data_IF_434127055054
#
_entry.id   IF_434127055054
#
_cell.length_a   1.000
_cell.length_b   1.000
_cell.length_c   1.000
_cell.angle_alpha   90.00
_cell.angle_beta   90.00
_cell.angle_gamma   90.00
#
_symmetry.space_group_name_H-M   'P 1'
#
loop_
_entity.id
_entity.type
_entity.pdbx_description
1 polymer ?
#
# COMPACT_ATOMS: atom_id res chain seq x y z
N UNK A 1 11.78 -15.85 8.32
CA UNK A 1 11.88 -15.83 7.03
C UNK A 1 10.29 -15.74 6.84
N UNK A 2 9.39 -14.72 6.12
CA UNK A 2 8.10 -14.59 6.07
C UNK A 2 7.42 -14.84 5.14
N UNK A 3 8.06 -16.04 4.22
CA UNK A 3 6.82 -16.86 3.32
C UNK A 3 7.44 -16.24 1.89
N UNK A 4 6.70 -16.23 1.22
CA UNK A 4 7.09 -16.55 -0.46
C UNK A 4 6.57 -14.80 -1.04
N UNK A 5 7.13 -14.22 -1.43
CA UNK A 5 6.86 -13.26 -2.14
C UNK A 5 5.19 -13.33 -3.33
N UNK A 6 4.22 -12.38 -2.73
CA UNK A 6 2.70 -12.72 -3.10
C UNK A 6 2.47 -11.92 -4.15
N UNK A 7 3.05 -10.47 -4.24
CA UNK A 7 2.63 -9.46 -5.36
C UNK A 7 4.02 -8.15 -5.37
N UNK A 8 3.71 -7.08 -6.31
CA UNK A 8 4.62 -6.42 -6.51
C UNK A 8 3.69 -5.23 -7.45
N UNK A 9 3.84 -3.81 -7.17
CA UNK A 9 3.58 -3.24 -8.25
C UNK A 9 4.67 -1.60 -8.22
N UNK A 10 4.22 -0.88 -9.43
CA UNK A 10 4.70 0.28 -9.61
C UNK A 10 3.79 1.33 -9.56
N UNK A 11 3.88 2.58 -9.58
CA UNK A 11 2.73 3.76 -9.53
C UNK A 11 3.30 4.70 -9.39
N UNK A 12 2.11 5.77 -9.08
CA UNK A 12 2.75 7.19 -9.01
C UNK A 12 1.15 7.71 -7.54
N UNK A 13 1.80 8.46 -7.26
CA UNK A 13 1.38 9.35 -6.40
C UNK A 13 0.43 10.35 -7.11
N UNK A 14 -1.34 10.04 -6.60
CA UNK A 14 -2.21 10.99 -7.41
C UNK A 14 -2.26 11.82 -6.66
N UNK A 15 -2.06 12.30 -5.15
CA UNK A 15 -2.51 13.63 -4.56
C UNK A 15 -1.82 12.91 -2.85
N UNK A 16 -2.02 14.84 -2.63
CA UNK A 16 -1.99 14.31 -1.35
C UNK A 16 -3.02 15.77 -0.08
N UNK A 17 -2.76 15.43 1.08
CA UNK A 17 -4.15 16.43 1.61
C UNK A 17 -3.20 16.76 2.94
N UNK A 18 -3.51 17.96 3.45
CA UNK A 18 -2.75 18.18 4.80
C UNK A 18 -4.08 18.10 5.68
N UNK A 19 -4.11 16.85 6.47
CA UNK A 19 -5.45 16.38 7.50
C UNK A 19 -5.38 17.38 8.53
N UNK A 20 -4.50 17.00 9.19
CA UNK A 20 -3.76 18.27 10.24
C UNK A 20 -2.89 18.93 10.44
N UNK A 21 -2.95 20.45 10.35
CA UNK A 21 -1.24 20.96 10.54
C UNK A 21 -0.41 20.84 12.21
N UNK A 22 -1.06 20.25 13.11
CA UNK A 22 -0.45 19.07 13.80
C UNK A 22 -0.01 18.02 13.96
N UNK A 23 1.60 18.18 14.05
CA UNK A 23 2.15 16.90 13.50
C UNK A 23 3.11 16.74 12.59
N UNK A 24 2.47 17.35 11.18
CA UNK A 24 1.38 16.96 11.04
C UNK A 24 0.48 15.52 9.97
N UNK A 25 -0.32 15.70 10.01
CA UNK A 25 -1.18 14.50 9.50
C UNK A 25 -1.42 15.08 8.03
N UNK A 26 -0.68 13.70 6.82
CA UNK A 26 -1.10 13.81 5.89
C UNK A 26 -1.16 12.81 5.15
N UNK A 27 -2.45 13.11 4.34
CA UNK A 27 -2.91 11.67 3.41
C UNK A 27 -2.50 11.90 2.26
N UNK A 28 -2.06 10.59 1.69
CA UNK A 28 -1.32 10.38 0.46
C UNK A 28 -1.94 9.11 -0.54
N UNK A 29 -2.95 9.72 -1.71
CA UNK A 29 -3.16 8.67 -2.74
C UNK A 29 -2.53 8.45 -4.16
N UNK A 30 -2.77 7.35 -3.62
CA UNK A 30 -2.27 6.63 -4.99
C UNK A 30 -2.81 5.17 -6.13
N UNK A 31 -2.04 5.27 -7.12
CA UNK A 31 -2.50 4.52 -8.06
C UNK A 31 -1.44 4.14 -8.99
N UNK A 32 -1.46 2.35 -8.47
CA UNK A 32 -0.20 1.56 -9.49
C UNK A 32 -0.97 0.49 -10.23
N UNK A 33 0.15 -0.13 -10.66
CA UNK A 33 -0.18 -1.38 -11.80
C UNK A 33 0.49 -2.37 -11.15
N UNK A 34 0.02 -3.78 -11.44
CA UNK A 34 1.11 -4.60 -10.67
C UNK A 34 0.51 -6.14 -10.89
N UNK A 35 1.32 -7.13 -10.20
CA UNK A 35 0.93 -8.77 -9.93
C UNK A 35 1.50 -8.95 -8.59
N UNK A 36 -0.26 -9.77 -8.16
CA UNK A 36 -0.44 -10.21 -7.06
C UNK A 36 -0.91 -11.47 -7.58
N UNK A 37 -0.38 -12.80 -6.82
CA UNK A 37 -0.74 -14.30 -7.04
C UNK A 37 -0.79 -14.48 -8.43
N UNK A 38 -0.02 -13.96 -9.05
CA UNK A 38 -0.02 -14.27 -10.62
C UNK A 38 -0.81 -13.53 -11.61
N UNK A 39 -1.03 -12.52 -10.38
CA UNK A 39 -3.09 -11.82 -11.56
C UNK A 39 -2.12 -11.03 -11.43
N UNK A 40 -2.61 -9.90 -13.21
CA UNK A 40 -2.45 -8.40 -12.85
C UNK A 40 -3.68 -7.58 -12.67
N UNK A 41 -3.48 -6.62 -11.83
CA UNK A 41 -3.82 -5.83 -11.11
C UNK A 41 -3.59 -4.11 -11.25
N UNK A 42 -4.73 -3.32 -11.12
CA UNK A 42 -4.63 -2.17 -11.11
C UNK A 42 -4.94 -2.31 -9.07
N UNK A 43 -3.93 -1.32 -8.26
CA UNK A 43 -3.83 -0.94 -7.16
C UNK A 43 -3.98 0.29 -6.93
N UNK A 44 -5.29 0.96 -6.24
CA UNK A 44 -5.80 2.05 -6.13
C UNK A 44 -5.68 2.05 -4.57
N UNK A 45 -5.19 3.44 -4.11
CA UNK A 45 -4.96 3.38 -2.40
C UNK A 45 -4.63 4.80 -1.92
N UNK A 46 -4.68 4.61 -0.48
CA UNK A 46 -4.88 5.78 0.26
C UNK A 46 -4.03 5.71 1.60
N UNK A 47 -3.54 6.48 1.92
CA UNK A 47 -2.69 6.56 3.37
C UNK A 47 -2.63 7.71 4.42
N UNK A 48 -2.53 7.21 5.03
CA UNK A 48 -2.18 8.90 6.22
C UNK A 48 -0.94 8.59 7.06
N UNK A 49 -0.07 9.41 7.19
CA UNK A 49 1.01 9.62 7.96
C UNK A 49 1.21 10.25 9.17
N UNK A 50 1.97 10.10 9.75
CA UNK A 50 1.87 11.04 11.45
C UNK A 50 3.92 10.80 11.36
N UNK A 51 4.57 11.67 12.09
CA UNK A 51 5.79 11.42 12.52
C UNK A 51 5.55 11.20 13.94
N UNK A 52 6.23 10.36 14.29
CA UNK A 52 6.74 9.59 15.48
C UNK A 52 8.14 9.84 16.08
N UNK A 53 8.89 10.47 15.33
CA UNK A 53 10.17 10.44 15.32
C UNK A 53 10.80 11.50 14.42
N UNK A 54 11.73 11.77 14.42
CA UNK A 54 12.80 12.81 13.33
C UNK A 54 13.12 12.39 12.19
N UNK A 55 13.08 11.07 12.44
CA UNK A 55 12.71 10.29 10.83
C UNK A 55 12.04 9.26 10.64
N UNK A 56 10.53 8.92 11.49
CA UNK A 56 10.36 7.64 11.29
C UNK A 56 9.17 8.68 11.58
N UNK A 57 8.29 7.58 10.77
CA UNK A 57 6.47 8.07 10.58
C UNK A 57 6.12 6.86 10.98
N UNK A 58 4.45 7.08 11.01
CA UNK A 58 3.51 5.46 11.63
C UNK A 58 2.29 6.56 10.52
N UNK A 59 1.94 4.76 9.79
CA UNK A 59 0.69 5.15 8.92
C UNK A 59 -0.46 4.11 8.71
N UNK A 60 -1.35 4.65 8.71
CA UNK A 60 -2.62 2.82 7.53
C UNK A 60 -2.74 3.41 6.85
N UNK A 61 -3.28 2.31 6.11
CA UNK A 61 -3.71 2.68 4.32
C UNK A 61 -4.49 1.61 4.08
N UNK A 62 -5.15 1.93 3.60
CA UNK A 62 -6.49 0.71 2.61
C UNK A 62 -6.24 1.18 1.06
N UNK A 63 -6.79 0.08 0.63
CA UNK A 63 -7.31 0.06 -0.78
C UNK A 63 -7.50 -1.22 -1.75
N UNK A 64 -8.25 -1.22 -2.75
CA UNK A 64 -8.75 -1.74 -3.75
C UNK A 64 -7.55 -1.99 -4.76
N UNK A 65 -7.38 -3.51 -4.58
CA UNK A 65 -7.01 -4.80 -5.57
C UNK A 65 -8.13 -4.60 -6.98
N UNK A 66 -7.97 -4.53 -8.23
CA UNK A 66 -9.06 -5.05 -9.27
C UNK A 66 -8.42 -5.88 -10.24
N UNK A 67 -8.38 -7.02 -10.88
CA UNK A 67 -8.01 -7.90 -11.57
C UNK A 67 -7.99 -6.72 -12.88
N UNK A 68 -7.37 -7.18 -14.24
CA UNK A 68 -7.17 -6.36 -15.31
C UNK A 68 -8.71 -6.99 -15.92
N UNK A 69 -9.29 -7.93 -16.26
CA UNK A 69 -10.23 -8.78 -16.76
C UNK A 69 -11.33 -9.13 -15.87
N UNK A 70 -11.81 -8.83 -14.50
CA UNK A 70 -12.34 -9.14 -13.91
C UNK A 70 -12.63 -7.87 -13.39
N UNK A 71 -14.38 -8.20 -12.37
CA UNK A 71 -14.88 -6.94 -11.75
C UNK A 71 -14.58 -7.06 -10.19
N UNK A 72 -14.11 -8.67 -10.00
CA UNK A 72 -14.13 -8.75 -8.39
C UNK A 72 -12.73 -8.43 -8.22
N UNK A 73 -13.09 -7.22 -7.30
CA UNK A 73 -11.96 -6.84 -5.83
C UNK A 73 -11.82 -7.51 -4.93
N UNK A 74 -10.56 -7.07 -4.50
CA UNK A 74 -10.04 -7.22 -3.44
C UNK A 74 -9.58 -5.62 -2.49
N UNK A 75 -10.31 -5.88 -1.42
CA UNK A 75 -10.12 -5.09 -0.80
C UNK A 75 -9.13 -4.93 0.92
N UNK A 76 -8.09 -4.06 0.74
CA UNK A 76 -6.91 -4.26 1.64
C UNK A 76 -6.93 -2.72 2.94
N UNK A 77 -6.39 -3.46 4.39
CA UNK A 77 -6.17 -2.43 4.87
C UNK A 77 -4.27 -2.52 5.34
N UNK A 78 -3.98 -1.54 6.10
CA UNK A 78 -2.61 -1.87 6.51
C UNK A 78 -2.37 -0.87 7.56
N UNK A 79 -1.32 -1.11 8.69
CA UNK A 79 -0.40 -0.13 9.12
C UNK A 79 0.70 -0.65 8.81
N UNK A 80 1.80 0.77 8.75
CA UNK A 80 3.20 0.80 8.39
C UNK A 80 4.18 1.50 9.45
N UNK A 81 5.65 1.58 9.46
CA UNK A 81 6.62 2.20 10.24
C UNK A 81 7.13 2.66 8.83
N UNK A 82 7.01 4.03 8.66
CA UNK A 82 8.01 4.52 7.70
C UNK A 82 9.24 4.87 7.95
N UNK A 83 10.33 4.86 7.74
CA UNK A 83 11.69 5.70 7.53
C UNK A 83 11.62 6.48 6.57
N UNK A 84 12.17 8.09 6.81
CA UNK A 84 13.04 8.91 6.10
C UNK A 84 14.09 8.66 5.49
N UNK A 85 14.04 8.42 3.86
CA UNK A 85 16.01 7.83 3.51
C UNK A 85 16.15 8.62 2.72
N UNK A 86 15.75 9.71 2.34
CA UNK A 86 16.32 11.22 1.83
C UNK A 86 15.19 11.94 1.39
N UNK A 87 15.47 13.35 1.23
CA UNK A 87 14.75 14.76 0.58
C UNK A 87 13.73 13.99 -0.22
N UNK A 88 12.53 13.73 0.35
CA UNK A 88 10.91 13.68 -0.52
C UNK A 88 11.12 12.09 -0.16
N UNK A 89 11.66 11.21 -0.36
CA UNK A 89 11.98 9.81 0.25
C UNK A 89 11.86 9.33 1.45
N UNK A 90 10.79 8.08 0.88
CA UNK A 90 10.26 7.22 2.59
C UNK A 90 10.23 5.82 2.22
N UNK A 91 10.63 5.05 2.89
CA UNK A 91 10.22 3.15 2.94
C UNK A 91 9.84 2.87 4.42
N UNK A 92 8.15 2.05 3.88
CA UNK A 92 7.36 1.61 4.56
C UNK A 92 7.18 0.14 4.93
N UNK A 93 7.54 -0.04 6.22
CA UNK A 93 7.05 -1.87 6.26
C UNK A 93 5.96 -1.84 7.03
N UNK A 94 4.86 -2.64 6.94
CA UNK A 94 4.27 -3.16 7.83
C UNK A 94 3.46 -4.77 7.40
N UNK A 95 2.21 -4.58 7.74
CA UNK A 95 1.47 -6.02 7.39
C UNK A 95 -0.10 -5.38 6.76
N UNK A 96 -0.25 -5.79 6.35
CA UNK A 96 -1.80 -5.53 5.25
C UNK A 96 -2.23 -6.75 5.11
N UNK A 97 -4.08 -6.98 5.62
CA UNK A 97 -5.22 -7.88 5.67
C UNK A 97 -5.65 -7.62 4.32
N UNK A 98 -6.38 -8.91 3.97
CA UNK A 98 -6.92 -8.70 2.74
C UNK A 98 -8.49 -9.38 2.58
N UNK A 99 -8.96 -8.98 2.34
CA UNK A 99 -10.87 -9.33 2.39
C UNK A 99 -11.42 -9.13 0.54
N UNK A 100 -11.80 -9.98 0.39
CA UNK A 100 -12.20 -10.16 -1.17
C UNK A 100 -13.53 -10.98 -0.73
N UNK A 101 -14.44 -11.06 -1.95
CA UNK A 101 -15.69 -11.77 -2.50
C UNK A 101 -15.08 -13.01 -2.45
N UNK A 102 -15.55 -14.57 -1.92
CA UNK A 102 -15.67 -15.91 -2.13
C UNK A 102 -14.62 -16.60 -3.49
N UNK A 103 -15.49 -15.93 -4.46
CA UNK A 103 -15.47 -16.58 -5.71
C UNK A 103 -14.60 -15.92 -6.86
N UNK A 104 -13.76 -14.81 -6.26
CA UNK A 104 -13.01 -14.15 -7.44
C UNK A 104 -11.62 -14.64 -7.93
N UNK A 105 -10.85 -14.61 -8.68
CA UNK A 105 -9.57 -14.45 -9.25
C UNK A 105 -8.49 -14.35 -8.18
N UNK A 106 -8.55 -13.27 -7.13
CA UNK A 106 -8.09 -12.80 -6.10
C UNK A 106 -8.41 -14.13 -4.68
N UNK A 107 -9.25 -15.03 -4.91
CA UNK A 107 -9.90 -15.44 -3.53
C UNK A 107 -8.89 -15.89 -2.92
N UNK A 108 -7.91 -16.43 -3.33
CA UNK A 108 -6.91 -17.16 -2.50
C UNK A 108 -5.70 -15.79 -1.41
N UNK A 109 -5.70 -14.37 -1.97
CA UNK A 109 -5.58 -13.98 -0.85
C UNK A 109 -6.44 -13.64 -0.01
N UNK A 110 -7.79 -13.78 0.13
CA UNK A 110 -8.88 -13.29 0.82
C UNK A 110 -8.50 -14.46 2.44
N UNK A 111 -8.76 -12.75 3.53
CA UNK A 111 -8.45 -13.59 4.86
C UNK A 111 -6.57 -13.67 4.73
N UNK A 112 -5.94 -12.97 4.28
CA UNK A 112 -4.31 -13.88 4.45
C UNK A 112 -4.02 -11.97 5.25
N UNK A 113 -2.75 -12.36 6.07
CA UNK A 113 -2.10 -11.38 6.39
C UNK A 113 -0.67 -11.50 5.46
N UNK A 114 -0.22 -10.24 4.98
CA UNK A 114 0.90 -10.35 4.54
C UNK A 114 1.99 -9.50 5.46
N UNK A 115 2.98 -9.62 4.94
CA UNK A 115 4.10 -8.05 5.49
C UNK A 115 4.41 -7.54 3.99
N UNK A 116 4.48 -6.01 4.04
CA UNK A 116 5.02 -5.38 2.85
C UNK A 116 6.03 -4.69 2.62
N UNK A 117 6.64 -4.71 2.11
CA UNK A 117 7.44 -3.07 1.94
C UNK A 117 7.24 -2.49 1.03
N UNK A 118 7.55 -1.12 0.90
CA UNK A 118 7.35 -0.49 -0.51
C UNK A 118 8.34 0.85 -0.11
N UNK A 119 8.23 1.66 -1.41
CA UNK A 119 9.14 3.03 -1.22
C UNK A 119 8.87 4.07 -2.20
N UNK A 120 8.50 5.03 -1.47
CA UNK A 120 8.15 5.94 -1.97
C UNK A 120 8.78 7.23 -2.25
N UNK A 121 8.31 8.51 -3.46
CA UNK A 121 9.17 9.61 -3.62
C UNK A 121 7.91 10.42 -4.09
N UNK A 122 7.96 11.67 -4.07
CA UNK A 122 7.43 12.28 -4.63
C UNK A 122 6.65 12.51 -5.24
N UNK A 123 6.74 11.62 -6.15
CA UNK A 123 6.36 11.31 -7.67
C UNK A 123 5.55 9.23 -8.16
N UNK A 124 6.15 8.94 -7.48
CA UNK A 124 6.63 7.65 -7.73
C UNK A 124 6.24 6.69 -6.48
N UNK A 125 5.99 5.40 -6.44
CA UNK A 125 5.51 4.15 -5.33
C UNK A 125 5.93 3.06 -6.01
N UNK A 126 6.83 2.14 -5.19
CA UNK A 126 7.05 0.83 -5.66
C UNK A 126 6.71 -0.05 -4.30
N UNK A 127 5.89 -0.96 -4.60
CA UNK A 127 5.64 -1.83 -3.41
C UNK A 127 5.85 -3.34 -3.36
N UNK A 128 6.31 -4.06 -2.77
CA UNK A 128 6.26 -5.51 -2.53
C UNK A 128 5.53 -6.32 -1.06
N UNK A 129 5.46 -7.10 -1.44
CA UNK A 129 4.10 -8.48 -0.59
C UNK A 129 4.57 -9.39 -0.24
#
# INVERSE_FOLDING_TARGET
>A
MLGNKLGEDRGKITGQRVLDTTGPKIEVSFSAVGTYAGIDCTNTGTYWTIPIAADALYGEGKGVLMPKNDFDMLSYTGPGIGSITGPGKARFRGSVFYKTSLTGKLSALNNLVGVFEYEDSLLERDSRI
#
